data_IF_494848779618
#
_entry.id   IF_494848779618
#
_cell.length_a   1.000
_cell.length_b   1.000
_cell.length_c   1.000
_cell.angle_alpha   90.00
_cell.angle_beta   90.00
_cell.angle_gamma   90.00
#
_symmetry.space_group_name_H-M   'P 1'
#
loop_
_entity.id
_entity.type
_entity.pdbx_description
1 polymer ?
#
# COMPACT_ATOMS: atom_id res chain seq x y z
N UNK A 1 3.07 -35.68 -7.10
CA UNK A 1 3.40 -35.30 -8.40
C UNK A 1 3.96 -33.92 -8.48
N UNK A 2 5.55 -34.25 -8.45
CA UNK A 2 6.08 -32.68 -9.08
C UNK A 2 6.09 -32.45 -10.39
N UNK A 3 5.98 -30.91 -10.84
CA UNK A 3 5.55 -30.32 -11.87
C UNK A 3 6.82 -29.20 -11.57
N UNK A 4 7.99 -29.32 -12.34
CA UNK A 4 9.05 -27.94 -12.78
C UNK A 4 8.40 -27.13 -13.47
N UNK A 5 8.78 -26.34 -13.94
CA UNK A 5 8.35 -25.27 -15.14
C UNK A 5 9.78 -24.12 -15.10
N UNK A 6 10.51 -23.98 -15.42
CA UNK A 6 11.40 -23.37 -16.30
C UNK A 6 10.73 -22.63 -17.46
N UNK A 7 10.70 -21.69 -18.00
CA UNK A 7 11.22 -20.70 -19.19
C UNK A 7 11.68 -19.32 -19.14
N UNK A 8 12.73 -19.13 -19.68
CA UNK A 8 13.75 -17.67 -19.38
C UNK A 8 13.01 -16.89 -20.72
N UNK A 9 13.05 -15.67 -20.04
CA UNK A 9 13.04 -14.43 -20.65
C UNK A 9 14.61 -13.11 -20.89
N UNK A 10 14.50 -12.46 -22.32
CA UNK A 10 15.40 -11.53 -22.53
C UNK A 10 14.80 -10.30 -22.15
N UNK A 11 15.59 -9.08 -22.66
CA UNK A 11 14.80 -7.84 -22.05
C UNK A 11 13.91 -7.45 -23.50
N UNK A 12 12.36 -6.82 -22.96
CA UNK A 12 11.82 -6.89 -23.65
C UNK A 12 10.45 -6.52 -23.10
N UNK A 13 9.99 -5.26 -22.68
CA UNK A 13 9.00 -4.66 -22.39
C UNK A 13 7.86 -5.16 -21.35
N UNK A 14 7.90 -4.09 -20.01
CA UNK A 14 6.66 -5.01 -19.18
C UNK A 14 5.08 -5.25 -19.97
N UNK A 15 5.06 -6.74 -19.35
CA UNK A 15 3.71 -6.99 -19.32
C UNK A 15 3.80 -7.88 -17.70
N UNK A 16 3.12 -8.44 -17.07
CA UNK A 16 2.93 -8.66 -15.68
C UNK A 16 1.71 -9.67 -16.04
N UNK A 17 1.70 -11.16 -16.57
CA UNK A 17 0.40 -11.59 -16.60
C UNK A 17 0.33 -12.92 -15.01
N UNK A 18 -0.53 -12.66 -14.34
CA UNK A 18 -0.92 -13.32 -13.37
C UNK A 18 -1.75 -14.71 -14.05
N UNK A 19 -1.17 -15.75 -13.67
CA UNK A 19 -1.64 -16.92 -14.30
C UNK A 19 -3.14 -17.18 -13.19
N UNK A 20 -4.02 -17.54 -14.16
CA UNK A 20 -5.27 -17.83 -13.17
C UNK A 20 -4.96 -19.34 -12.36
N UNK A 21 -5.18 -19.39 -11.24
CA UNK A 21 -5.32 -20.46 -10.49
C UNK A 21 -6.17 -21.70 -10.95
N UNK A 22 -5.63 -22.58 -10.92
CA UNK A 22 -6.82 -23.98 -11.59
C UNK A 22 -7.66 -23.95 -10.48
N UNK A 23 -9.04 -23.66 -10.26
CA UNK A 23 -10.50 -23.87 -9.74
C UNK A 23 -11.31 -24.71 -10.08
N UNK A 24 -11.75 -25.43 -9.09
CA UNK A 24 -12.91 -26.23 -9.21
C UNK A 24 -13.94 -26.02 -8.84
N UNK A 25 -15.46 -25.81 -9.78
CA UNK A 25 -16.40 -25.32 -9.31
C UNK A 25 -16.95 -26.95 -8.15
N UNK A 26 -18.17 -26.37 -7.64
CA UNK A 26 -18.74 -27.34 -6.38
C UNK A 26 -20.26 -26.47 -7.28
N UNK A 27 -21.05 -27.43 -7.95
CA UNK A 27 -22.19 -27.23 -8.32
C UNK A 27 -23.35 -26.81 -7.49
N UNK A 28 -24.09 -25.80 -6.80
CA UNK A 28 -24.98 -25.88 -5.54
C UNK A 28 -26.60 -26.11 -6.30
N UNK A 29 -27.00 -27.29 -5.20
CA UNK A 29 -28.29 -27.71 -4.80
C UNK A 29 -29.56 -27.01 -5.21
N UNK A 30 -30.81 -27.13 -5.84
CA UNK A 30 -31.57 -26.43 -6.15
C UNK A 30 -32.64 -25.98 -5.39
N UNK A 31 -32.17 -25.32 -4.41
CA UNK A 31 -34.15 -24.47 -3.34
C UNK A 31 -34.64 -23.78 -4.00
N UNK A 32 -35.47 -24.60 -4.32
CA UNK A 32 -36.83 -23.28 -4.79
C UNK A 32 -37.40 -22.55 -3.73
N UNK A 33 -37.15 -21.15 -3.80
CA UNK A 33 -37.84 -20.20 -3.23
C UNK A 33 -39.25 -19.67 -3.86
N UNK A 34 -40.65 -19.14 -3.25
CA UNK A 34 -41.77 -19.06 -3.92
C UNK A 34 -41.40 -17.49 -4.83
N UNK A 35 -42.26 -17.30 -5.64
CA UNK A 35 -42.44 -15.71 -6.08
C UNK A 35 -43.03 -15.02 -5.63
N UNK A 36 -42.38 -14.06 -5.32
CA UNK A 36 -42.81 -12.26 -4.55
C UNK A 36 -42.94 -11.41 -6.00
N UNK A 37 -44.44 -10.96 -5.99
CA UNK A 37 -45.42 -10.51 -7.50
C UNK A 37 -44.60 -8.66 -7.31
N UNK A 38 -44.20 -8.86 -8.32
CA UNK A 38 -43.73 -7.22 -8.83
C UNK A 38 -44.27 -6.21 -8.76
N UNK A 39 -43.96 -5.28 -8.03
CA UNK A 39 -44.80 -4.04 -8.30
C UNK A 39 -43.92 -3.31 -9.18
N UNK A 40 -44.31 -2.44 -9.86
CA UNK A 40 -43.77 -1.64 -11.05
C UNK A 40 -43.12 -0.11 -10.08
N UNK A 41 -41.77 0.42 -10.69
CA UNK A 41 -40.97 1.62 -9.96
C UNK A 41 -41.95 2.46 -10.27
N UNK A 42 -42.58 3.19 -9.01
CA UNK A 42 -43.35 4.84 -9.48
C UNK A 42 -41.47 5.68 -10.32
N UNK A 43 -41.60 6.59 -11.04
CA UNK A 43 -40.88 7.83 -11.44
C UNK A 43 -40.67 8.50 -10.30
N UNK A 44 -39.56 7.97 -9.75
CA UNK A 44 -38.67 9.18 -8.80
C UNK A 44 -38.16 10.32 -9.74
N UNK A 45 -38.57 11.25 -9.93
CA UNK A 45 -38.05 12.53 -10.82
C UNK A 45 -36.72 12.93 -9.54
N UNK A 46 -35.42 13.57 -10.01
CA UNK A 46 -34.37 13.34 -9.86
C UNK A 46 -34.17 14.53 -8.50
N UNK A 47 -34.64 14.51 -7.54
CA UNK A 47 -34.74 15.63 -6.35
C UNK A 47 -33.03 16.42 -6.55
N UNK A 48 -33.00 17.36 -6.38
CA UNK A 48 -31.79 18.49 -6.34
C UNK A 48 -30.88 17.86 -5.99
N UNK A 49 -29.77 18.22 -6.57
CA UNK A 49 -28.27 18.15 -6.36
C UNK A 49 -27.85 18.64 -5.30
N UNK A 50 -27.16 17.96 -4.04
CA UNK A 50 -27.02 18.36 -3.16
C UNK A 50 -25.74 19.24 -2.64
N UNK A 51 -25.61 20.24 -2.77
CA UNK A 51 -24.34 21.53 -2.76
C UNK A 51 -24.31 20.38 -1.92
N UNK A 52 -22.82 19.85 -1.70
CA UNK A 52 -21.56 19.95 -0.83
C UNK A 52 -20.96 20.82 -1.15
N UNK A 53 -21.51 21.76 -0.31
CA UNK A 53 -20.35 23.58 -0.03
C UNK A 53 -20.67 23.63 1.81
N UNK A 54 -19.59 22.98 2.42
CA UNK A 54 -19.07 23.65 3.65
C UNK A 54 -17.61 22.97 3.57
N UNK A 55 -17.24 24.35 3.30
CA UNK A 55 -15.41 23.55 4.07
C UNK A 55 -15.49 23.26 5.21
N UNK A 56 -14.79 22.23 5.35
CA UNK A 56 -14.28 21.42 6.82
C UNK A 56 -13.97 22.44 7.65
N UNK A 57 -14.27 22.21 9.48
CA UNK A 57 -14.53 23.79 10.45
C UNK A 57 -12.82 23.47 10.62
N UNK A 58 -12.28 22.48 10.22
CA UNK A 58 -10.62 22.30 10.87
C UNK A 58 -9.57 21.43 9.36
N UNK A 59 -9.24 21.59 9.00
CA UNK A 59 -8.12 21.51 8.01
C UNK A 59 -6.70 21.08 9.06
N UNK A 60 -6.38 20.10 8.81
CA UNK A 60 -5.02 19.58 9.57
C UNK A 60 -3.72 19.68 8.38
N UNK A 61 -2.49 20.47 9.45
CA UNK A 61 -1.16 20.85 8.41
C UNK A 61 -0.49 19.51 7.85
N UNK A 62 -0.01 19.68 7.41
CA UNK A 62 0.80 18.35 6.64
C UNK A 62 1.97 19.13 5.64
N UNK A 63 2.95 17.82 6.40
CA UNK A 63 4.18 18.19 5.91
C UNK A 63 4.66 17.14 4.85
N UNK A 64 5.20 16.96 3.89
CA UNK A 64 5.71 16.13 2.83
C UNK A 64 7.35 15.79 2.75
N UNK A 65 7.28 14.11 3.51
CA UNK A 65 9.04 14.11 4.11
C UNK A 65 9.74 12.89 2.80
N UNK A 66 10.74 13.74 1.74
CA UNK A 66 11.10 12.83 0.82
C UNK A 66 10.52 13.48 -0.27
N UNK A 67 11.02 13.74 -1.28
CA UNK A 67 10.46 14.48 -2.87
C UNK A 67 11.02 13.68 -3.71
N UNK A 68 10.72 11.95 -3.39
CA UNK A 68 10.93 11.42 -4.72
C UNK A 68 10.25 11.32 -5.41
N UNK A 69 9.60 9.89 -6.36
CA UNK A 69 8.29 9.94 -7.24
C UNK A 69 6.86 9.96 -6.27
N UNK A 70 7.30 9.04 -5.41
CA UNK A 70 6.08 9.25 -3.87
C UNK A 70 5.65 10.76 -3.50
N UNK A 71 7.15 10.88 -2.76
CA UNK A 71 6.55 12.71 -2.61
C UNK A 71 6.21 13.91 -3.30
N UNK A 72 6.92 13.68 -4.81
CA UNK A 72 6.40 14.61 -5.47
C UNK A 72 4.19 14.32 -6.24
N UNK A 73 3.82 13.00 -6.05
CA UNK A 73 2.29 12.38 -6.06
C UNK A 73 1.71 13.17 -5.01
N UNK A 74 2.10 12.58 -3.55
CA UNK A 74 1.73 13.54 -2.71
C UNK A 74 1.63 14.85 -2.41
N UNK A 75 2.67 15.98 -2.76
CA UNK A 75 2.57 17.36 -3.11
C UNK A 75 1.51 17.25 -4.08
N UNK A 76 1.61 16.59 -5.24
CA UNK A 76 0.63 16.88 -6.48
C UNK A 76 -0.79 16.74 -5.89
N UNK A 77 -1.15 15.86 -4.93
CA UNK A 77 -2.78 15.35 -4.52
C UNK A 77 -2.95 16.35 -3.43
N UNK A 78 -2.02 16.64 -2.97
CA UNK A 78 -2.49 17.53 -1.67
C UNK A 78 -2.69 19.18 -2.08
N UNK A 79 -2.31 19.75 -3.00
CA UNK A 79 -2.85 20.69 -3.63
C UNK A 79 -4.03 20.85 -4.60
N UNK A 80 -4.29 19.39 -4.86
CA UNK A 80 -6.07 19.13 -5.66
C UNK A 80 -6.70 19.15 -4.37
N UNK A 81 -8.02 20.83 -4.39
CA UNK A 81 -8.82 20.94 -3.90
C UNK A 81 -10.08 19.85 -3.79
N UNK A 82 -10.07 18.82 -4.23
CA UNK A 82 -10.65 18.00 -4.57
C UNK A 82 -10.42 16.35 -3.67
N UNK A 83 -8.81 16.67 -3.63
CA UNK A 83 -8.20 15.66 -3.18
C UNK A 83 -7.81 15.87 -1.66
N UNK A 84 -8.01 16.96 -1.02
CA UNK A 84 -7.30 17.84 0.15
C UNK A 84 -8.03 18.42 0.64
N UNK A 85 -9.67 18.09 0.99
CA UNK A 85 -10.79 18.74 1.33
C UNK A 85 -10.43 18.89 2.97
N UNK A 86 -9.74 18.14 3.88
CA UNK A 86 -9.61 18.38 4.96
C UNK A 86 -7.52 18.45 5.42
N UNK A 87 -7.32 18.65 4.36
CA UNK A 87 -5.42 18.86 4.62
C UNK A 87 -4.85 20.15 4.04
N UNK A 88 -3.84 20.80 4.94
CA UNK A 88 -3.00 21.84 4.16
C UNK A 88 -1.80 21.76 3.57
N UNK A 89 -1.34 21.47 2.79
CA UNK A 89 0.38 21.39 2.80
C UNK A 89 1.26 22.34 3.06
N UNK A 90 1.92 22.39 4.22
CA UNK A 90 2.44 23.95 4.47
C UNK A 90 4.25 23.64 4.54
N UNK A 91 4.69 22.66 3.71
CA UNK A 91 5.81 22.49 3.10
C UNK A 91 6.66 21.12 2.41
N UNK A 92 7.80 20.82 2.29
CA UNK A 92 8.24 19.88 2.09
C UNK A 92 9.89 19.17 3.18
N UNK A 93 9.84 18.75 3.38
CA UNK A 93 11.39 18.12 3.94
C UNK A 93 11.94 17.31 2.70
N UNK A 94 13.61 17.56 2.72
CA UNK A 94 13.82 16.97 1.67
C UNK A 94 15.62 17.08 2.17
N UNK A 95 16.72 16.23 2.15
CA UNK A 95 18.13 16.21 1.89
C UNK A 95 18.64 16.71 1.17
N UNK A 96 18.30 17.17 0.45
CA UNK A 96 19.11 18.20 -0.96
C UNK A 96 17.92 19.69 -1.14
N UNK A 97 19.25 20.42 -1.39
CA UNK A 97 18.18 22.11 -1.43
C UNK A 97 17.83 22.01 -2.63
N UNK A 98 16.71 22.28 -2.73
CA UNK A 98 15.27 21.88 -3.68
C UNK A 98 15.02 23.67 -3.96
N UNK A 99 15.09 24.27 -2.60
CA UNK A 99 14.31 25.14 -2.45
C UNK A 99 12.68 25.18 -2.84
N UNK A 100 12.05 26.22 -3.61
CA UNK A 100 10.68 26.04 -3.36
C UNK A 100 10.30 24.77 -4.89
N UNK A 101 9.32 23.87 -4.62
CA UNK A 101 8.96 23.43 -5.59
C UNK A 101 7.15 23.74 -5.72
N UNK A 102 7.06 24.45 -7.21
CA UNK A 102 5.60 24.47 -7.12
C UNK A 102 5.02 25.30 -6.26
N UNK A 103 5.55 26.53 -5.64
CA UNK A 103 5.24 27.07 -4.49
C UNK A 103 5.26 26.76 -3.20
N UNK A 104 5.67 25.53 -2.82
CA UNK A 104 5.53 24.76 -1.58
C UNK A 104 6.77 24.62 -1.26
N UNK A 105 7.50 25.27 0.12
CA UNK A 105 8.64 25.73 0.63
C UNK A 105 9.13 24.53 1.06
N UNK A 106 10.59 24.65 0.82
CA UNK A 106 10.92 23.49 1.67
C UNK A 106 11.93 24.58 3.41
N UNK A 107 11.45 23.62 4.38
CA UNK A 107 11.44 23.44 5.64
C UNK A 107 12.34 22.43 5.89
N UNK A 108 12.99 23.30 6.97
CA UNK A 108 14.18 21.68 8.06
C UNK A 108 13.54 20.99 8.45
N UNK A 109 13.94 19.70 8.94
CA UNK A 109 13.28 18.66 10.02
C UNK A 109 12.95 18.78 11.09
N UNK A 110 14.13 19.72 11.24
CA UNK A 110 13.52 20.34 12.82
C UNK A 110 12.27 21.12 12.81
N UNK A 111 11.97 22.61 12.36
CA UNK A 111 10.79 23.08 11.77
C UNK A 111 9.99 22.53 12.18
N UNK A 112 9.61 21.53 11.01
CA UNK A 112 8.96 20.50 10.77
C UNK A 112 8.90 19.75 11.85
N UNK A 113 8.73 19.55 12.74
CA UNK A 113 8.81 18.78 14.10
C UNK A 113 8.20 19.99 14.82
N UNK A 114 8.65 20.94 15.23
CA UNK A 114 8.62 21.65 16.14
C UNK A 114 7.28 22.67 16.03
N UNK A 115 7.06 22.67 14.64
CA UNK A 115 5.68 23.51 13.88
C UNK A 115 4.88 23.07 14.64
N UNK A 116 3.80 23.96 15.04
CA UNK A 116 2.35 23.86 16.19
C UNK A 116 1.37 23.72 14.73
N UNK A 117 1.70 24.44 13.60
CA UNK A 117 1.08 24.68 12.16
C UNK A 117 1.06 23.02 11.54
N UNK A 118 1.66 21.92 12.11
CA UNK A 118 2.42 20.90 11.38
C UNK A 118 1.66 19.63 12.25
N UNK A 119 0.45 19.13 11.74
CA UNK A 119 -0.38 18.21 12.53
C UNK A 119 0.08 16.48 11.80
N UNK A 120 0.68 16.66 10.62
CA UNK A 120 0.46 14.85 10.32
C UNK A 120 1.92 15.07 9.50
N UNK A 121 2.51 14.01 9.15
CA UNK A 121 3.66 13.96 7.93
C UNK A 121 3.35 12.81 7.12
N UNK A 122 3.67 13.13 6.02
CA UNK A 122 3.80 11.89 5.27
C UNK A 122 5.36 12.01 4.76
N UNK A 123 5.15 10.61 5.13
CA UNK A 123 6.97 10.02 4.87
C UNK A 123 7.31 8.86 3.49
N UNK A 124 7.61 9.52 2.68
CA UNK A 124 7.69 9.21 1.09
C UNK A 124 9.20 9.38 1.00
N UNK A 125 10.18 9.34 1.64
CA UNK A 125 11.59 9.18 1.41
C UNK A 125 11.73 7.43 0.95
N UNK A 126 13.48 6.84 0.65
CA UNK A 126 13.50 5.58 0.98
C UNK A 126 13.60 4.78 2.08
N UNK A 127 12.86 3.50 1.85
CA UNK A 127 12.54 2.76 3.07
C UNK A 127 13.30 2.48 4.23
N UNK A 128 14.30 2.67 3.94
CA UNK A 128 15.68 2.48 5.23
C UNK A 128 15.87 3.42 5.87
N UNK A 129 14.98 4.50 5.54
CA UNK A 129 14.93 5.94 5.83
C UNK A 129 13.85 6.15 6.98
N UNK A 130 12.23 5.61 6.49
CA UNK A 130 11.19 5.12 7.21
C UNK A 130 11.37 5.53 8.81
N UNK A 131 11.67 4.36 9.87
CA UNK A 131 11.32 4.14 10.75
C UNK A 131 12.18 5.03 11.27
N UNK A 132 13.40 5.92 11.14
CA UNK A 132 13.66 7.08 11.65
C UNK A 132 12.59 8.25 11.64
N UNK A 133 12.13 8.15 10.42
CA UNK A 133 11.10 9.92 10.39
C UNK A 133 10.01 9.48 11.34
N UNK A 134 9.64 8.14 11.11
CA UNK A 134 7.93 7.92 11.97
C UNK A 134 8.47 8.05 13.18
N UNK A 135 9.82 7.78 13.94
CA UNK A 135 9.46 7.51 14.88
C UNK A 135 9.77 8.87 15.66
N UNK A 136 10.35 10.35 14.79
CA UNK A 136 10.75 11.52 15.03
C UNK A 136 9.12 12.16 15.01
N UNK A 137 8.50 11.88 14.39
CA UNK A 137 7.19 12.56 14.08
C UNK A 137 6.72 12.20 15.12
N UNK A 138 6.25 11.27 15.29
CA UNK A 138 5.47 10.49 16.78
C UNK A 138 6.48 10.74 17.71
N UNK A 139 7.21 10.97 18.11
CA UNK A 139 7.69 11.35 19.36
C UNK A 139 7.39 13.52 18.91
N UNK A 140 7.38 13.69 18.12
CA UNK A 140 7.17 14.85 18.15
C UNK A 140 5.41 15.32 18.43
N UNK A 141 4.55 14.24 18.53
CA UNK A 141 3.08 14.55 18.64
C UNK A 141 2.07 14.36 17.25
N UNK A 142 3.15 14.19 16.06
CA UNK A 142 2.00 14.13 14.38
C UNK A 142 1.98 13.16 14.38
N UNK A 143 0.64 12.75 13.76
CA UNK A 143 -0.09 11.74 12.78
C UNK A 143 1.00 11.67 12.05
N UNK A 144 1.01 10.11 11.70
CA UNK A 144 1.89 10.02 10.63
C UNK A 144 1.58 8.87 9.38
N UNK A 145 1.44 9.32 8.52
CA UNK A 145 1.47 8.09 7.01
C UNK A 145 2.51 8.21 6.27
N UNK A 146 2.98 7.05 6.35
CA UNK A 146 4.23 6.33 5.74
C UNK A 146 3.58 5.15 4.10
N UNK A 147 4.58 5.57 3.47
CA UNK A 147 4.62 4.52 1.93
C UNK A 147 5.30 2.86 2.48
N UNK A 148 4.98 2.35 2.05
CA UNK A 148 5.22 0.79 2.32
C UNK A 148 6.91 0.60 1.74
N UNK A 149 7.14 -0.18 2.38
CA UNK A 149 6.73 -0.67 4.15
C UNK A 149 7.71 0.39 5.04
N UNK A 150 6.66 0.20 6.00
CA UNK A 150 6.70 1.25 6.70
C UNK A 150 8.21 0.96 7.67
N UNK A 151 8.92 -0.20 8.03
CA UNK A 151 10.25 -0.63 8.29
C UNK A 151 10.22 -1.50 7.71
N UNK A 152 11.58 -1.74 7.87
CA UNK A 152 12.58 -3.42 7.69
C UNK A 152 12.75 -4.06 8.59
N UNK A 153 12.15 -3.97 9.58
CA UNK A 153 12.32 -4.50 10.91
C UNK A 153 10.92 -4.73 11.44
N UNK A 154 10.83 -6.13 11.83
CA UNK A 154 9.64 -6.43 12.84
C UNK A 154 8.84 -5.52 14.19
N UNK A 155 10.23 -6.11 14.93
CA UNK A 155 9.91 -5.29 16.26
C UNK A 155 10.33 -3.61 16.18
N UNK A 156 10.77 -3.29 15.07
CA UNK A 156 10.22 -2.42 14.95
C UNK A 156 9.16 -1.58 14.41
N UNK A 157 8.63 -1.91 13.97
CA UNK A 157 7.23 -1.98 13.48
C UNK A 157 6.31 -1.76 14.65
N UNK A 158 6.59 -3.20 15.49
CA UNK A 158 5.54 -3.37 16.69
C UNK A 158 5.79 -2.08 17.73
N UNK A 159 7.49 -1.32 17.92
CA UNK A 159 7.65 -0.20 18.95
C UNK A 159 6.78 1.00 18.26
N UNK A 160 6.63 0.93 16.97
CA UNK A 160 6.59 2.72 16.10
C UNK A 160 4.56 2.44 16.61
N UNK A 161 4.01 1.08 16.56
CA UNK A 161 2.85 0.68 16.80
C UNK A 161 2.09 1.55 18.25
N UNK A 162 3.11 0.90 18.94
CA UNK A 162 2.85 0.74 20.82
C UNK A 162 3.42 2.04 20.73
N UNK A 163 4.30 2.82 20.14
CA UNK A 163 4.52 4.83 20.32
C UNK A 163 3.38 5.32 19.91
N UNK A 164 2.65 5.29 18.49
CA UNK A 164 1.77 5.81 18.11
C UNK A 164 0.70 5.80 19.09
N UNK A 165 0.04 4.60 19.68
CA UNK A 165 -0.56 4.16 20.58
C UNK A 165 -0.55 4.90 21.87
N UNK A 166 0.87 5.09 22.36
CA UNK A 166 1.25 5.66 23.56
C UNK A 166 0.71 7.44 23.70
N UNK A 167 0.83 8.03 22.05
CA UNK A 167 1.30 9.28 21.86
C UNK A 167 -0.18 9.71 21.85
N UNK A 168 -1.19 8.71 21.50
CA UNK A 168 -2.21 9.09 20.78
C UNK A 168 -2.84 9.59 19.24
N UNK A 169 -1.67 9.13 18.66
CA UNK A 169 -1.33 9.58 16.79
C UNK A 169 -1.81 8.32 15.90
N UNK A 170 -2.35 8.86 14.88
CA UNK A 170 -2.43 7.84 14.11
C UNK A 170 -1.23 7.85 13.25
N UNK A 171 -0.96 6.33 12.98
CA UNK A 171 0.13 5.68 12.40
C UNK A 171 -0.82 5.08 11.02
N UNK A 172 -0.57 5.24 9.98
CA UNK A 172 -0.67 4.53 8.48
C UNK A 172 0.22 4.05 7.67
N UNK A 173 0.14 3.11 7.35
CA UNK A 173 1.15 2.23 6.54
C UNK A 173 0.06 2.26 5.07
N UNK A 174 0.98 2.94 4.30
CA UNK A 174 -0.58 3.13 2.90
C UNK A 174 -0.12 1.44 1.99
N UNK A 175 -0.95 0.89 0.90
CA UNK A 175 -0.91 -0.25 0.59
C UNK A 175 -1.78 -0.13 -0.58
N UNK A 176 -1.83 1.09 -1.39
CA UNK A 176 -2.13 1.39 -2.61
C UNK A 176 -3.03 -0.01 -3.59
N UNK A 177 -1.95 -1.02 -3.80
CA UNK A 177 -2.00 -2.41 -4.37
C UNK A 177 -3.76 -2.65 -3.72
N UNK A 178 -3.77 -2.59 -2.79
CA UNK A 178 -5.39 -2.87 -2.46
C UNK A 178 -5.98 -2.45 -3.19
N UNK A 179 -6.28 -1.08 -3.46
CA UNK A 179 -7.32 -0.36 -4.27
C UNK A 179 -6.86 -0.17 -5.34
N UNK A 180 -5.95 -1.05 -6.36
CA UNK A 180 -5.71 -0.93 -7.47
C UNK A 180 -7.43 -2.24 -8.45
N UNK A 181 -7.40 -1.86 -9.54
CA UNK A 181 -8.58 -2.59 -10.30
C UNK A 181 -8.28 -4.17 -10.35
N UNK A 182 -7.00 -4.44 -10.26
CA UNK A 182 -6.66 -6.14 -10.61
C UNK A 182 -7.21 -6.45 -9.34
N UNK A 183 -6.58 -5.84 -8.18
CA UNK A 183 -7.04 -6.43 -7.16
C UNK A 183 -8.37 -6.59 -6.44
N UNK A 184 -9.29 -5.43 -6.87
CA UNK A 184 -10.56 -5.74 -7.24
C UNK A 184 -11.34 -7.09 -7.38
N UNK A 185 -10.42 -7.43 -8.76
CA UNK A 185 -10.92 -8.44 -9.89
C UNK A 185 -10.73 -9.65 -9.03
N UNK A 186 -9.60 -9.84 -8.52
CA UNK A 186 -8.88 -10.85 -7.94
C UNK A 186 -9.60 -11.25 -6.89
N UNK A 187 -10.00 -10.21 -5.80
CA UNK A 187 -11.09 -10.40 -4.75
C UNK A 187 -12.66 -11.01 -4.79
N UNK A 188 -12.68 -10.40 -6.09
CA UNK A 188 -14.27 -11.15 -7.04
C UNK A 188 -14.01 -12.74 -7.29
N UNK A 189 -12.64 -12.75 -7.95
CA UNK A 189 -12.79 -13.89 -8.20
C UNK A 189 -12.18 -14.95 -7.49
N UNK A 190 -11.67 -15.07 -6.50
CA UNK A 190 -11.51 -15.90 -5.47
C UNK A 190 -12.70 -16.17 -4.28
N UNK A 191 -13.67 -15.35 -4.54
CA UNK A 191 -14.72 -15.02 -3.28
C UNK A 191 -15.48 -16.58 -4.02
N UNK A 192 -15.56 -16.90 -2.33
CA UNK A 192 -16.58 -18.17 -2.55
C UNK A 192 -15.46 -19.98 -3.25
N UNK A 193 -14.36 -19.87 -3.76
CA UNK A 193 -13.59 -20.38 -3.89
C UNK A 193 -12.66 -20.86 -2.87
N UNK A 194 -12.49 -22.22 -2.86
CA UNK A 194 -10.85 -22.64 -2.26
C UNK A 194 -9.95 -22.96 -3.27
N UNK A 195 -8.99 -22.73 -2.39
CA UNK A 195 -7.58 -22.08 -2.85
C UNK A 195 -6.84 -24.16 -3.02
N UNK A 196 -6.57 -24.62 -3.99
CA UNK A 196 -5.64 -25.80 -3.85
C UNK A 196 -4.10 -25.62 -3.52
N UNK A 197 -4.44 -24.31 -4.76
CA UNK A 197 -2.72 -24.28 -5.24
C UNK A 197 -2.25 -22.83 -5.86
N UNK A 198 -1.30 -22.02 -5.74
CA UNK A 198 -0.92 -21.03 -6.41
C UNK A 198 -0.22 -20.48 -6.55
N UNK A 199 0.67 -19.30 -7.55
CA UNK A 199 1.36 -18.93 -7.38
C UNK A 199 1.53 -17.41 -8.26
N UNK A 200 2.08 -16.91 -7.45
CA UNK A 200 2.43 -15.12 -7.40
C UNK A 200 3.48 -14.82 -8.14
N UNK A 201 3.71 -14.11 -9.08
CA UNK A 201 5.58 -13.81 -9.72
C UNK A 201 5.78 -12.56 -9.84
N UNK A 202 6.38 -11.83 -9.34
CA UNK A 202 6.80 -10.41 -9.93
C UNK A 202 7.79 -10.12 -10.57
N UNK A 203 8.14 -9.41 -11.60
CA UNK A 203 9.40 -9.40 -11.88
C UNK A 203 9.93 -7.76 -11.97
N UNK A 204 10.94 -7.23 -11.77
CA UNK A 204 11.40 -5.78 -11.62
C UNK A 204 12.40 -5.53 -12.13
N UNK A 205 12.80 -4.38 -12.35
CA UNK A 205 14.39 -3.93 -12.59
C UNK A 205 15.31 -4.10 -11.18
N UNK A 206 16.58 -4.40 -11.26
CA UNK A 206 17.19 -4.31 -10.27
C UNK A 206 16.72 -3.12 -9.31
N UNK A 207 17.01 -3.42 -8.06
CA UNK A 207 16.63 -2.28 -6.62
C UNK A 207 17.86 -2.27 -6.06
N UNK A 208 18.24 -0.90 -4.85
CA UNK A 208 19.33 -0.77 -4.50
C UNK A 208 18.78 -1.56 -2.89
N UNK A 209 19.42 -2.69 -2.71
CA UNK A 209 18.90 -3.29 -1.23
C UNK A 209 19.16 -2.03 0.13
N UNK A 210 20.17 -1.59 -0.29
CA UNK A 210 20.48 -0.35 1.22
C UNK A 210 19.37 0.59 0.96
N UNK A 211 18.79 0.89 0.01
CA UNK A 211 17.86 2.11 0.14
C UNK A 211 16.58 1.15 0.41
N UNK A 212 15.92 0.05 -0.18
CA UNK A 212 14.61 -0.44 -0.13
C UNK A 212 14.79 -1.59 0.39
N UNK A 213 15.46 -2.07 1.14
CA UNK A 213 15.34 -3.28 1.71
C UNK A 213 15.46 -4.08 1.04
N UNK A 214 15.68 -5.34 1.75
CA UNK A 214 15.76 -6.82 1.20
C UNK A 214 14.22 -7.15 0.42
N UNK A 215 14.25 -8.04 -0.64
CA UNK A 215 12.87 -8.48 -1.49
C UNK A 215 11.79 -8.52 -0.93
N UNK A 216 11.90 -8.92 0.19
CA UNK A 216 10.40 -9.33 1.07
C UNK A 216 9.75 -8.43 1.30
N UNK A 217 10.60 -7.51 1.70
CA UNK A 217 10.16 -5.85 2.15
C UNK A 217 9.89 -5.23 1.19
N UNK A 218 11.05 -4.97 0.05
CA UNK A 218 10.99 -3.77 -1.10
C UNK A 218 9.25 -4.79 -1.80
N UNK A 219 9.47 -5.62 -2.20
CA UNK A 219 8.35 -6.46 -2.60
C UNK A 219 7.04 -6.70 -2.00
N UNK A 220 7.11 -6.38 -0.97
CA UNK A 220 5.52 -6.59 0.34
C UNK A 220 4.33 -6.69 -0.15
N UNK A 221 4.59 -5.40 -1.26
CA UNK A 221 2.71 -5.56 -1.63
C UNK A 221 2.46 -6.62 -2.50
N UNK A 222 2.81 -7.78 -2.69
CA UNK A 222 3.05 -9.18 -3.32
C UNK A 222 2.36 -9.98 -2.43
N UNK A 223 3.07 -9.60 -1.19
CA UNK A 223 2.64 -10.83 0.24
C UNK A 223 1.16 -10.12 0.77
N UNK A 224 0.89 -8.74 0.75
CA UNK A 224 -0.01 -8.01 1.23
C UNK A 224 -1.53 -8.70 0.28
N UNK A 225 -1.04 -9.06 -0.89
CA UNK A 225 -2.05 -9.35 -1.81
C UNK A 225 -2.69 -11.18 -1.54
N UNK A 226 -1.59 -11.51 -1.19
CA UNK A 226 -1.33 -13.21 -0.85
C UNK A 226 -2.26 -13.14 0.77
N UNK A 227 -2.10 -12.33 1.62
CA UNK A 227 -2.82 -12.44 3.14
C UNK A 227 -3.91 -11.76 2.81
N UNK A 228 -4.63 -10.40 2.02
CA UNK A 228 -6.10 -10.34 1.68
C UNK A 228 -6.51 -11.34 1.30
N UNK A 229 -6.18 -11.87 0.12
CA UNK A 229 -7.00 -12.69 -0.54
C UNK A 229 -7.24 -14.14 0.84
N UNK A 230 -6.61 -14.60 1.25
CA UNK A 230 -6.31 -15.84 1.37
C UNK A 230 -6.03 -16.03 2.66
N UNK A 231 -6.09 -15.35 4.19
CA UNK A 231 -6.07 -14.93 5.42
C UNK A 231 -4.42 -15.12 5.53
N UNK A 232 -4.11 -15.56 6.63
CA UNK A 232 -2.72 -15.56 7.10
C UNK A 232 -2.27 -16.99 6.70
N UNK A 233 -0.79 -16.46 6.27
CA UNK A 233 -0.03 -17.58 5.87
C UNK A 233 1.35 -18.06 6.54
N UNK A 234 1.19 -19.22 6.55
CA UNK A 234 2.49 -20.20 7.33
C UNK A 234 3.58 -20.13 6.82
N UNK A 235 4.79 -20.06 6.95
CA UNK A 235 6.01 -20.28 5.82
C UNK A 235 6.67 -21.80 5.72
N UNK A 236 6.51 -22.19 4.43
CA UNK A 236 7.40 -23.43 4.37
C UNK A 236 8.65 -23.09 4.27
N UNK A 237 9.01 -22.31 3.57
CA UNK A 237 10.87 -22.57 2.74
C UNK A 237 10.47 -21.17 2.59
N UNK A 238 11.93 -20.20 2.04
CA UNK A 238 12.39 -19.35 1.00
C UNK A 238 13.85 -19.88 1.05
N UNK A 239 14.27 -19.47 -0.36
CA UNK A 239 15.15 -19.39 -1.00
C UNK A 239 15.45 -17.54 -1.73
N UNK A 240 17.00 -17.92 -1.53
CA UNK A 240 17.29 -16.07 -2.60
C UNK A 240 18.47 -17.08 -3.31
N UNK A 241 18.48 -16.59 -5.05
CA UNK A 241 19.49 -16.85 -6.02
C UNK A 241 20.24 -15.71 -6.55
N UNK A 242 21.39 -14.95 -5.53
CA UNK A 242 21.94 -13.97 -5.91
C UNK A 242 22.92 -14.21 -6.74
N UNK A 243 22.92 -13.53 -7.99
CA UNK A 243 24.55 -13.52 -9.64
C UNK A 243 24.70 -12.08 -9.29
N UNK A 244 25.08 -11.39 -8.18
CA UNK A 244 25.82 -9.90 -8.27
C UNK A 244 26.41 -9.62 -9.35
N UNK A 245 26.82 -10.23 -10.23
CA UNK A 245 28.19 -10.26 -11.32
C UNK A 245 26.97 -10.00 -12.54
N UNK A 246 25.92 -10.29 -12.37
CA UNK A 246 24.68 -10.19 -13.85
C UNK A 246 23.42 -8.96 -13.02
N UNK A 247 23.83 -8.61 -12.02
CA UNK A 247 22.75 -8.08 -11.14
C UNK A 247 21.27 -8.17 -10.96
N UNK A 248 21.25 -9.94 -11.03
CA UNK A 248 20.31 -11.02 -10.73
C UNK A 248 19.98 -11.15 -9.63
N UNK A 249 18.43 -11.06 -8.79
CA UNK A 249 18.29 -11.63 -7.42
C UNK A 249 17.17 -12.41 -7.87
N UNK A 250 16.74 -13.33 -7.20
CA UNK A 250 15.42 -14.11 -7.28
C UNK A 250 15.05 -14.78 -5.97
N UNK A 251 13.94 -14.55 -5.57
CA UNK A 251 13.48 -14.95 -4.20
C UNK A 251 12.51 -15.83 -4.21
N UNK A 252 12.58 -16.81 -4.05
CA UNK A 252 11.12 -18.18 -3.68
C UNK A 252 10.96 -18.16 -2.73
N UNK A 253 9.56 -18.15 -2.26
CA UNK A 253 8.61 -18.38 -1.35
C UNK A 253 7.77 -19.53 -1.52
N UNK A 254 7.63 -20.59 -0.43
CA UNK A 254 6.77 -21.53 -0.29
C UNK A 254 5.49 -21.00 1.19
N UNK A 255 4.32 -21.02 0.37
CA UNK A 255 3.67 -20.84 1.83
C UNK A 255 2.49 -21.42 1.73
N UNK A 256 1.84 -21.75 3.18
CA UNK A 256 0.75 -22.49 3.20
C UNK A 256 -0.48 -21.72 3.89
N UNK A 257 -1.52 -21.58 3.33
CA UNK A 257 -2.67 -21.13 3.63
C UNK A 257 -3.20 -21.70 5.22
N UNK A 258 -3.86 -21.59 6.24
CA UNK A 258 -4.23 -21.79 7.30
C UNK A 258 -6.29 -22.53 6.36
N UNK A 259 -6.51 -24.11 6.72
CA UNK A 259 -7.38 -24.36 6.12
C UNK A 259 -8.59 -23.84 6.57
N UNK A 260 -9.22 -23.06 6.21
CA UNK A 260 -10.75 -22.67 6.30
C UNK A 260 -11.63 -23.87 6.59
N UNK A 261 -11.39 -24.75 7.78
CA UNK A 261 -12.44 -26.21 8.24
C UNK A 261 -13.87 -25.66 7.44
#
# INVERSE_FOLDING_TARGET
>A
MRAAGEVSAGPGRLRGWARVPEVRRREPEAVKRPRATLRDPEHLAPTEETKMSAEPEKKFGVVVVGVGRAGSVRIRDLRDPHSSAFLNLIGFVSRRELGNLDEVRQISLEDALCSQEIEVAYICSESSSHEDYVRQFLQAGKHVLVEYPMTLSFAAAQDLWELAAQKGKVLHEEHVELLMEEFAFLKKEVMGKELLKGSLHFTASPLEEEKFGFPAFSGISRLTWLVCLFGELSLISATLEDRKEDQYLKMTVQLETQDKG
#
